data_IF_468477447051
#
_entry.id   IF_468477447051
#
_cell.length_a   1.000
_cell.length_b   1.000
_cell.length_c   1.000
_cell.angle_alpha   90.00
_cell.angle_beta   90.00
_cell.angle_gamma   90.00
#
_symmetry.space_group_name_H-M   'P 1'
#
loop_
_entity.id
_entity.type
_entity.pdbx_description
1 polymer ?
#
# COMPACT_ATOMS: atom_id res chain seq x y z
N UNK A 1 -22.91 9.31 3.70
CA UNK A 1 -21.76 9.96 2.89
C UNK A 1 -20.12 9.17 3.39
N UNK A 2 -19.96 9.15 5.04
CA UNK A 2 -18.96 8.97 5.31
C UNK A 2 -19.18 7.17 5.56
N UNK A 3 -19.96 6.34 5.81
CA UNK A 3 -20.16 5.24 6.13
C UNK A 3 -19.63 4.65 4.96
N UNK A 4 -20.57 5.03 3.25
CA UNK A 4 -20.17 4.53 2.41
C UNK A 4 -18.74 4.14 1.82
N UNK A 5 -18.06 5.45 1.99
CA UNK A 5 -17.10 6.06 1.93
C UNK A 5 -15.80 4.75 2.33
N UNK A 6 -16.32 4.48 3.82
CA UNK A 6 -15.60 3.57 4.93
C UNK A 6 -15.14 2.41 3.81
N UNK A 7 -16.64 1.94 3.70
CA UNK A 7 -16.72 0.41 3.41
C UNK A 7 -16.05 0.56 1.78
N UNK A 8 -16.18 1.25 0.83
CA UNK A 8 -15.94 1.54 -0.15
C UNK A 8 -14.31 0.90 -0.23
N UNK A 9 -13.96 2.35 0.82
CA UNK A 9 -11.95 2.43 0.97
C UNK A 9 -11.81 0.77 1.89
N UNK A 10 -12.65 0.24 2.67
CA UNK A 10 -12.46 -1.10 2.72
C UNK A 10 -11.97 -2.11 1.72
N UNK A 11 -12.94 -2.34 1.00
CA UNK A 11 -12.97 -3.31 0.14
C UNK A 11 -11.69 -2.67 -1.12
N UNK A 12 -11.73 -1.66 -1.69
CA UNK A 12 -11.02 -1.22 -2.85
C UNK A 12 -9.23 -1.76 -2.07
N UNK A 13 -9.52 -1.42 -0.69
CA UNK A 13 -8.09 -1.30 0.14
C UNK A 13 -7.83 -2.86 0.23
N UNK A 14 -8.94 -3.98 0.70
CA UNK A 14 -8.48 -5.67 0.52
C UNK A 14 -8.16 -6.06 -0.96
N UNK A 15 -8.45 -5.61 -1.65
CA UNK A 15 -8.86 -6.14 -3.20
C UNK A 15 -6.99 -5.87 -4.03
N UNK A 16 -6.89 -4.16 -3.44
CA UNK A 16 -5.32 -3.56 -4.03
C UNK A 16 -4.17 -4.20 -3.29
N UNK A 17 -4.27 -4.45 -1.86
CA UNK A 17 -3.52 -5.42 -1.08
C UNK A 17 -3.41 -6.63 -1.37
N UNK A 18 -4.44 -7.82 -1.91
CA UNK A 18 -4.06 -8.96 -2.39
C UNK A 18 -3.50 -8.75 -3.76
N UNK A 19 -4.02 -8.02 -4.39
CA UNK A 19 -2.88 -8.26 -5.85
C UNK A 19 -1.55 -7.92 -5.60
N UNK A 20 -1.47 -6.67 -5.01
CA UNK A 20 0.27 -6.18 -4.95
C UNK A 20 0.81 -7.41 -3.92
N UNK A 21 -0.01 -8.33 -3.07
CA UNK A 21 1.07 -8.85 -2.50
C UNK A 21 1.38 -10.08 -2.56
N UNK A 22 0.11 -10.65 -3.73
CA UNK A 22 0.65 -12.00 -4.53
C UNK A 22 1.16 -11.82 -5.45
N UNK A 23 1.30 -10.67 -5.93
CA UNK A 23 1.73 -10.09 -7.25
C UNK A 23 3.46 -10.12 -6.32
N UNK A 24 4.02 -9.21 -5.98
CA UNK A 24 5.14 -9.33 -5.26
C UNK A 24 5.36 -10.22 -4.68
N UNK A 25 4.96 -11.29 -4.13
CA UNK A 25 5.53 -12.69 -3.65
C UNK A 25 5.78 -13.32 -4.75
N UNK A 26 5.04 -13.69 -6.03
CA UNK A 26 5.07 -14.23 -6.82
C UNK A 26 6.39 -14.13 -7.63
N UNK A 27 7.05 -12.88 -7.52
CA UNK A 27 8.22 -12.84 -8.40
C UNK A 27 9.45 -12.58 -8.06
N UNK A 28 9.54 -13.43 -6.36
CA UNK A 28 10.52 -14.80 -6.20
C UNK A 28 10.73 -15.55 -6.42
N UNK A 29 9.51 -16.23 -7.65
CA UNK A 29 9.20 -17.37 -8.06
C UNK A 29 9.33 -17.67 -9.48
N UNK A 30 8.69 -16.32 -10.36
CA UNK A 30 8.81 -16.34 -11.56
C UNK A 30 10.72 -15.94 -12.21
N UNK A 31 10.97 -16.73 -13.31
CA UNK A 31 12.40 -16.18 -13.79
C UNK A 31 12.30 -15.30 -15.17
N UNK A 32 13.43 -15.60 -15.24
CA UNK A 32 13.82 -14.52 -16.70
C UNK A 32 13.30 -13.06 -17.41
N UNK A 33 11.72 -12.46 -16.74
CA UNK A 33 10.99 -11.65 -17.83
C UNK A 33 10.23 -11.20 -16.20
N UNK A 34 10.38 -9.90 -15.94
CA UNK A 34 9.27 -8.84 -14.94
C UNK A 34 9.70 -7.42 -15.09
N UNK A 35 7.81 -7.04 -15.37
CA UNK A 35 7.92 -5.89 -15.22
C UNK A 35 8.79 -4.69 -15.45
N UNK A 36 9.57 -3.40 -15.73
CA UNK A 36 10.20 -2.54 -14.82
C UNK A 36 9.50 -2.07 -13.65
N UNK A 37 8.39 -1.77 -13.13
CA UNK A 37 7.61 -1.45 -12.22
C UNK A 37 7.79 -2.46 -10.96
N UNK A 38 8.04 -3.85 -11.21
CA UNK A 38 8.09 -4.94 -10.51
C UNK A 38 9.13 -5.01 -9.63
N UNK A 39 10.43 -4.64 -10.67
CA UNK A 39 11.94 -4.64 -9.75
C UNK A 39 11.99 -3.44 -8.29
N UNK A 40 10.97 -2.31 -8.62
CA UNK A 40 10.97 -1.54 -7.68
C UNK A 40 10.89 -2.23 -5.91
N UNK A 41 9.45 -2.92 -6.46
CA UNK A 41 9.18 -2.87 -4.70
C UNK A 41 9.60 -4.50 -4.43
N UNK A 42 10.35 -5.35 -5.54
CA UNK A 42 11.05 -6.34 -5.04
C UNK A 42 12.11 -5.91 -4.44
N UNK A 43 13.24 -5.41 -5.82
CA UNK A 43 14.59 -4.54 -4.48
C UNK A 43 14.26 -3.87 -2.99
N UNK A 44 13.11 -3.06 -2.94
CA UNK A 44 12.96 -2.73 -1.73
C UNK A 44 12.71 -3.57 -0.59
N UNK A 45 11.97 -4.28 -1.08
CA UNK A 45 11.43 -5.81 -0.02
C UNK A 45 12.74 -6.88 0.17
N UNK A 46 13.75 -6.69 -0.80
CA UNK A 46 15.32 -7.36 -0.42
C UNK A 46 16.28 -6.50 0.56
N UNK A 47 16.26 -5.14 0.16
CA UNK A 47 17.04 -4.35 1.02
C UNK A 47 16.88 -4.37 2.28
N UNK A 48 15.67 -4.68 2.34
CA UNK A 48 15.09 -4.82 4.72
C UNK A 48 15.81 -6.11 4.82
N UNK A 49 16.28 -7.09 4.37
CA UNK A 49 17.03 -8.50 4.81
C UNK A 49 16.18 -9.04 5.05
N UNK A 50 14.89 -9.28 5.48
CA UNK A 50 14.09 -10.25 5.91
C UNK A 50 14.02 -9.49 7.56
N UNK A 51 14.33 -8.48 7.86
CA UNK A 51 14.09 -8.40 9.45
C UNK A 51 12.92 -6.79 9.18
N UNK A 52 11.53 -7.33 9.81
CA UNK A 52 10.66 -6.56 10.30
C UNK A 52 10.63 -5.25 10.66
N UNK A 53 11.39 -4.90 11.39
CA UNK A 53 11.39 -3.48 11.87
C UNK A 53 11.92 -2.46 11.01
N UNK A 54 12.70 -3.04 9.73
CA UNK A 54 13.40 -2.43 8.29
C UNK A 54 12.32 -2.65 7.46
N UNK A 55 11.05 -3.16 7.33
CA UNK A 55 10.11 -3.42 6.62
C UNK A 55 9.37 -2.02 7.09
N UNK A 56 9.12 -1.99 8.28
CA UNK A 56 7.75 -1.17 8.98
C UNK A 56 8.20 -0.04 8.80
N UNK A 57 9.91 0.26 9.00
CA UNK A 57 9.97 1.57 9.04
C UNK A 57 10.53 2.23 7.50
N UNK A 58 10.85 1.32 6.80
CA UNK A 58 11.09 1.64 5.35
C UNK A 58 9.40 1.94 4.80
N UNK A 59 8.27 1.54 4.65
CA UNK A 59 7.18 1.69 4.68
C UNK A 59 6.41 2.94 5.21
N UNK A 60 6.77 3.05 6.53
CA UNK A 60 6.64 4.17 7.40
C UNK A 60 7.10 5.45 6.39
N UNK A 61 8.50 5.66 6.31
CA UNK A 61 9.02 6.55 5.80
C UNK A 61 8.10 7.06 4.29
N UNK A 62 7.31 6.67 3.61
CA UNK A 62 6.62 6.89 2.38
C UNK A 62 5.23 7.24 2.43
N UNK A 63 4.96 6.81 3.90
CA UNK A 63 3.40 6.84 4.96
C UNK A 63 2.99 8.12 4.79
N UNK A 64 3.81 9.07 5.58
CA UNK A 64 3.28 10.71 5.45
C UNK A 64 3.73 11.28 4.17
N UNK A 65 4.39 10.77 3.56
CA UNK A 65 4.19 11.51 1.79
C UNK A 65 2.98 11.24 1.06
N UNK A 66 2.57 10.07 1.14
CA UNK A 66 1.15 9.48 0.52
C UNK A 66 0.08 10.20 1.15
N UNK A 67 0.47 9.59 2.53
CA UNK A 67 -0.90 10.25 3.44
C UNK A 67 -1.11 12.19 3.14
N UNK A 68 0.22 13.34 3.09
CA UNK A 68 0.06 14.21 2.77
C UNK A 68 -0.60 14.84 1.40
N UNK A 69 -0.54 14.03 0.06
CA UNK A 69 -0.78 13.65 -1.04
C UNK A 69 -2.23 13.66 -1.09
N UNK A 70 -3.06 12.52 0.06
CA UNK A 70 -4.55 12.06 0.03
C UNK A 70 -5.05 13.13 0.41
N UNK A 71 -4.55 13.51 1.38
CA UNK A 71 -5.12 14.60 2.05
C UNK A 71 -5.11 16.32 1.44
N UNK A 72 -4.14 16.23 0.80
CA UNK A 72 -3.89 17.44 0.04
C UNK A 72 -4.55 17.84 -1.48
N UNK A 73 -4.25 16.65 -2.44
CA UNK A 73 -4.56 16.71 -3.62
C UNK A 73 -6.08 15.56 -3.64
N UNK A 74 -6.13 14.75 -3.03
CA UNK A 74 -7.53 13.44 -3.30
C UNK A 74 -7.21 12.61 -3.99
N UNK A 75 -5.18 12.40 -4.45
CA UNK A 75 -5.12 11.36 -5.00
C UNK A 75 -4.20 10.44 -4.24
N UNK A 76 -4.10 9.11 -4.43
CA UNK A 76 -3.08 8.07 -4.00
C UNK A 76 -1.97 8.34 -4.60
N UNK A 77 -0.47 7.93 -3.87
CA UNK A 77 0.29 7.83 -4.53
C UNK A 77 0.80 6.36 -5.13
N UNK A 78 1.76 5.88 -5.96
CA UNK A 78 2.55 4.87 -6.47
C UNK A 78 2.56 4.56 -5.06
N UNK A 79 3.20 4.74 -4.33
CA UNK A 79 3.97 4.23 -3.00
C UNK A 79 3.09 3.92 -1.94
N UNK A 80 1.70 4.07 -2.06
CA UNK A 80 0.66 3.33 -1.50
C UNK A 80 0.54 1.48 -1.62
N UNK A 81 0.65 1.37 -2.91
CA UNK A 81 0.62 0.01 -3.62
C UNK A 81 1.91 -0.81 -4.00
N UNK A 82 3.16 0.08 -3.83
CA UNK A 82 4.54 -0.55 -4.07
C UNK A 82 5.41 0.16 -3.35
N UNK A 83 5.24 0.37 -2.00
CA UNK A 83 6.24 0.60 -1.06
C UNK A 83 5.85 0.29 0.12
N UNK A 84 4.29 1.02 0.71
CA UNK A 84 3.70 1.22 1.60
C UNK A 84 2.90 -0.17 2.13
N UNK A 85 2.07 -0.66 1.33
CA UNK A 85 1.65 -1.98 1.38
C UNK A 85 1.96 -3.41 2.09
N UNK A 86 3.29 -3.36 0.25
CA UNK A 86 3.49 -4.66 0.57
C UNK A 86 5.12 -4.60 1.82
N UNK A 87 5.85 -3.41 1.95
CA UNK A 87 6.36 -3.67 3.44
C UNK A 87 6.10 -3.85 4.30
N UNK A 88 4.88 -3.39 4.82
CA UNK A 88 4.34 -3.00 6.32
C UNK A 88 3.08 -5.06 5.88
N UNK A 89 2.69 -5.79 5.17
CA UNK A 89 2.85 -6.78 4.61
C UNK A 89 3.66 -8.12 4.97
N UNK A 90 4.96 -7.39 4.71
CA UNK A 90 5.76 -8.23 5.28
C UNK A 90 6.34 -8.22 6.30
N UNK A 91 6.35 -7.09 6.93
CA UNK A 91 6.62 -6.63 8.15
C UNK A 91 5.54 -7.55 8.99
N UNK A 92 4.46 -7.12 8.99
CA UNK A 92 3.36 -8.31 9.22
C UNK A 92 3.56 -9.55 9.45
N UNK A 93 3.82 -10.06 8.58
CA UNK A 93 4.19 -11.77 8.43
C UNK A 93 5.23 -11.57 8.87
N UNK A 94 6.29 -11.18 8.76
CA UNK A 94 7.71 -11.99 9.21
C UNK A 94 7.55 -11.61 10.52
N UNK A 95 7.10 -11.01 11.89
CA UNK A 95 6.47 -10.73 13.27
C UNK A 95 7.08 -11.81 14.03
N UNK A 96 6.24 -13.24 13.26
CA UNK A 96 6.53 -14.54 14.23
C UNK A 96 7.23 -15.52 13.65
N UNK A 97 7.68 -15.47 12.34
CA UNK A 97 8.36 -16.43 11.57
C UNK A 97 9.52 -15.27 10.47
N UNK A 98 10.71 -15.59 10.66
CA UNK A 98 11.46 -14.78 9.72
C UNK A 98 11.87 -15.65 8.53
N UNK A 99 11.68 -16.55 8.41
CA UNK A 99 11.85 -17.50 7.21
C UNK A 99 11.14 -17.23 6.35
N UNK A 100 12.27 -16.29 4.81
CA UNK A 100 11.99 -15.98 3.82
C UNK A 100 10.46 -16.79 3.03
N UNK A 101 11.26 -18.12 2.95
CA UNK A 101 10.60 -19.31 1.94
C UNK A 101 9.23 -19.48 2.25
N UNK A 102 9.00 -19.29 3.43
CA UNK A 102 7.60 -19.90 4.35
C UNK A 102 6.76 -18.59 4.21
N UNK A 103 7.26 -16.58 4.35
CA UNK A 103 6.81 -15.66 5.34
C UNK A 103 6.63 -14.91 3.51
N UNK A 104 7.70 -14.11 3.39
CA UNK A 104 7.55 -13.09 1.99
C UNK A 104 7.27 -14.00 0.65
N UNK A 105 7.98 -14.67 0.58
CA UNK A 105 8.07 -15.41 -0.92
C UNK A 105 6.63 -16.07 -1.21
N UNK A 106 6.10 -16.64 -0.02
CA UNK A 106 4.89 -17.04 -0.26
C UNK A 106 3.65 -16.75 -0.62
N UNK A 107 2.83 -16.44 -2.15
CA UNK A 107 2.14 -15.85 -2.07
C UNK A 107 0.84 -15.57 -1.68
N UNK A 108 0.25 -16.69 -0.97
CA UNK A 108 -1.13 -16.63 -0.51
C UNK A 108 -0.80 -15.92 1.16
N UNK A 109 0.46 -16.13 1.93
CA UNK A 109 0.13 -15.77 3.06
C UNK A 109 0.69 -14.10 2.50
N UNK A 110 1.29 -13.44 1.65
CA UNK A 110 1.68 -11.91 1.18
C UNK A 110 0.41 -11.23 0.41
N UNK A 111 -0.25 -12.14 0.13
CA UNK A 111 -1.89 -11.52 -0.08
C UNK A 111 -2.85 -11.36 0.86
N UNK A 112 -2.75 -12.09 1.70
CA UNK A 112 -3.55 -11.83 3.01
C UNK A 112 -3.23 -10.75 3.81
N UNK A 113 -1.54 -10.87 4.46
CA UNK A 113 -0.82 -9.99 4.90
C UNK A 113 -1.17 -8.77 4.47
N UNK A 114 -1.03 -8.33 3.19
CA UNK A 114 -1.32 -7.35 2.74
C UNK A 114 -2.72 -6.70 2.45
N UNK A 115 -3.68 -7.68 1.79
CA UNK A 115 -5.14 -7.34 1.83
C UNK A 115 -5.50 -7.00 3.36
N UNK A 116 -5.10 -7.30 4.51
CA UNK A 116 -5.22 -6.59 5.68
C UNK A 116 -4.87 -5.23 5.81
N UNK A 117 -3.62 -5.29 5.32
CA UNK A 117 -3.26 -4.11 5.89
C UNK A 117 -3.02 -2.98 4.53
N UNK A 118 -3.46 -3.20 3.00
CA UNK A 118 -4.74 -2.33 2.18
C UNK A 118 -5.77 -1.87 2.60
N UNK A 119 -6.63 -2.71 3.39
CA UNK A 119 -7.80 -2.78 4.07
C UNK A 119 -7.80 -1.12 4.75
N UNK A 120 -6.89 -1.01 5.81
CA UNK A 120 -6.75 -0.41 6.56
C UNK A 120 -5.74 0.72 6.64
N UNK A 121 -4.92 0.74 5.67
CA UNK A 121 -4.05 1.92 4.61
C UNK A 121 -5.21 2.95 4.49
N UNK A 122 -5.84 2.03 3.55
CA UNK A 122 -6.87 2.70 2.45
C UNK A 122 -7.81 3.42 2.96
N UNK A 123 -8.67 2.80 4.35
CA UNK A 123 -9.65 3.45 4.98
C UNK A 123 -9.04 4.22 5.64
N UNK A 124 -7.95 4.19 5.99
CA UNK A 124 -7.26 5.56 6.52
C UNK A 124 -6.86 6.47 5.84
N UNK A 125 -6.78 6.32 5.13
CA UNK A 125 -5.97 7.63 3.66
C UNK A 125 -7.60 8.11 3.60
N UNK A 126 -8.54 7.38 2.80
CA UNK A 126 -10.01 8.08 2.56
C UNK A 126 -10.74 8.73 3.64
N UNK A 127 -10.81 8.58 4.57
CA UNK A 127 -11.30 8.34 5.89
C UNK A 127 -11.05 10.04 6.58
N UNK A 128 -9.18 10.36 6.38
CA UNK A 128 -8.65 11.03 7.17
C UNK A 128 -8.73 12.39 5.88
N UNK A 129 -9.30 12.12 4.50
CA UNK A 129 -8.87 13.06 4.01
C UNK A 129 -10.41 13.57 3.45
N UNK A 130 -11.53 12.79 3.87
CA UNK A 130 -12.61 13.37 4.16
C UNK A 130 -12.72 14.16 5.06
N UNK A 131 -12.11 13.56 6.38
CA UNK A 131 -12.23 15.26 7.84
C UNK A 131 -11.82 16.35 7.51
N UNK A 132 -11.41 16.76 6.39
CA UNK A 132 -10.80 17.87 5.46
C UNK A 132 -11.98 19.29 5.09
N UNK A 133 -12.25 20.25 6.21
CA UNK A 133 -13.43 21.19 5.45
C UNK A 133 -13.52 21.51 4.14
N UNK A 134 -14.79 21.51 4.02
CA UNK A 134 -15.53 21.53 2.30
C UNK A 134 -14.68 23.01 1.80
N UNK A 135 -14.22 24.31 2.86
CA UNK A 135 -13.86 25.13 2.64
C UNK A 135 -12.30 24.90 1.49
N UNK A 136 -11.42 23.95 2.15
CA UNK A 136 -9.93 23.51 1.44
C UNK A 136 -10.11 22.84 0.35
N UNK A 137 -11.42 22.38 0.29
CA UNK A 137 -11.32 21.35 -0.82
C UNK A 137 -11.51 22.01 -2.20
N UNK A 138 -11.50 23.12 -2.01
CA UNK A 138 -12.08 24.23 -3.59
C UNK A 138 -10.98 24.09 -4.62
N UNK A 139 -9.25 24.12 -3.51
CA UNK A 139 -8.19 23.82 -4.14
C UNK A 139 -8.01 22.84 -4.73
N UNK A 140 -8.34 21.43 -4.29
CA UNK A 140 -8.30 20.28 -5.10
C UNK A 140 -9.49 20.17 -6.16
N UNK A 141 -10.17 21.07 -6.45
CA UNK A 141 -10.68 20.82 -7.53
C UNK A 141 -10.09 21.98 -8.68
N UNK A 142 -9.35 22.74 -8.56
CA UNK A 142 -8.24 22.94 -9.73
C UNK A 142 -7.21 22.25 -10.40
N UNK A 143 -6.59 21.59 -9.34
CA UNK A 143 -5.88 20.64 -9.89
C UNK A 143 -6.03 19.10 -10.19
N UNK A 144 -7.78 19.38 -10.29
CA UNK A 144 -8.15 18.08 -11.33
C UNK A 144 -9.22 19.00 -12.16
N UNK A 145 -8.72 19.45 -13.44
CA UNK A 145 -9.63 20.11 -14.63
C UNK A 145 -11.00 19.95 -14.61
N UNK A 146 -11.60 20.61 -13.75
CA UNK A 146 -13.09 21.10 -14.12
C UNK A 146 -13.17 21.90 -15.35
N UNK A 147 -12.84 21.13 -16.71
CA UNK A 147 -13.41 21.72 -17.77
C UNK A 147 -15.08 21.32 -17.80
N UNK A 148 -15.52 22.43 -17.58
CA UNK A 148 -17.28 22.04 -17.33
C UNK A 148 -17.61 23.53 -17.65
#
# INVERSE_FOLDING_TARGET
MFLIILFKSLMIGGLVGVGVGAGAARMFHAPTTQGMGAFRTLGELNSCEGDPASHFSFGLGFFFNAWASSVAAGSFTQDVDHRIIPNWGAAALMMKNRDLAQTLHNPKKMAIACGIVGTIVVAFLNSTALAVPAALQVSRGKSTGSRG
#
